data_IF_499718352131
#
_entry.id   IF_499718352131
#
_cell.length_a   1.000
_cell.length_b   1.000
_cell.length_c   1.000
_cell.angle_alpha   90.00
_cell.angle_beta   90.00
_cell.angle_gamma   90.00
#
_symmetry.space_group_name_H-M   'P 1'
#
loop_
_entity.id
_entity.type
_entity.pdbx_description
1 polymer ?
#
# COMPACT_ATOMS: atom_id res chain seq x y z
N UNK A 1 -6.17 7.22 0.22
CA UNK A 1 -6.42 7.32 1.83
C UNK A 1 -5.71 8.11 2.21
N UNK A 2 -4.82 8.02 2.46
CA UNK A 2 -4.11 9.86 3.21
C UNK A 2 -4.38 11.27 2.79
N UNK A 3 -4.20 10.89 1.05
CA UNK A 3 -4.97 12.44 0.79
C UNK A 3 -6.32 12.68 1.31
N UNK A 4 -7.18 11.84 0.93
CA UNK A 4 -8.54 11.94 1.95
C UNK A 4 -8.61 12.31 3.33
N UNK A 5 -8.12 11.75 3.78
CA UNK A 5 -7.91 12.03 5.56
C UNK A 5 -7.82 13.15 5.76
N UNK A 6 -6.54 14.22 5.10
CA UNK A 6 -6.13 15.75 5.80
C UNK A 6 -6.95 16.15 4.27
N UNK A 7 -7.95 15.96 4.28
CA UNK A 7 -8.59 16.99 2.99
C UNK A 7 -8.81 17.26 1.96
N UNK A 8 -7.03 16.63 1.55
CA UNK A 8 -6.95 17.70 0.11
C UNK A 8 -8.03 17.08 -1.21
N UNK A 9 -8.86 18.17 -1.63
CA UNK A 9 -8.95 17.42 -3.27
C UNK A 9 -8.17 16.74 -4.29
N UNK A 10 -9.14 15.80 -5.35
CA UNK A 10 -7.82 15.23 -6.21
C UNK A 10 -8.46 14.30 -7.14
N UNK A 11 -7.98 14.17 -7.70
CA UNK A 11 -8.85 13.04 -8.89
C UNK A 11 -7.93 11.88 -9.59
N UNK A 12 -8.07 11.07 -9.62
CA UNK A 12 -7.90 9.67 -9.81
C UNK A 12 -7.59 9.02 -10.96
N UNK A 13 -6.41 9.48 -12.19
CA UNK A 13 -6.52 9.23 -13.49
C UNK A 13 -5.38 7.61 -13.60
N UNK A 14 -5.74 6.92 -14.30
CA UNK A 14 -5.03 4.93 -14.44
C UNK A 14 -3.98 6.19 -15.48
N UNK A 15 -2.63 4.87 -14.86
CA UNK A 15 -1.33 5.42 -14.97
C UNK A 15 -0.54 4.31 -15.21
N UNK A 16 0.40 4.12 -15.78
CA UNK A 16 1.76 2.97 -15.53
C UNK A 16 2.88 3.72 -14.73
N UNK A 17 3.72 2.88 -14.16
CA UNK A 17 4.91 3.02 -13.32
C UNK A 17 5.94 3.55 -14.51
N UNK A 18 6.21 3.72 -15.54
CA UNK A 18 6.62 4.09 -16.06
C UNK A 18 6.58 5.63 -16.96
N UNK A 19 5.28 6.63 -15.93
CA UNK A 19 5.22 7.62 -16.02
C UNK A 19 5.75 8.33 -14.82
N UNK A 20 5.80 7.44 -13.87
CA UNK A 20 6.23 8.14 -12.33
C UNK A 20 7.86 8.43 -12.48
N UNK A 21 8.30 10.00 -11.63
CA UNK A 21 9.58 10.11 -11.71
C UNK A 21 10.69 9.01 -11.04
N UNK A 22 9.86 8.04 -10.20
CA UNK A 22 10.74 7.55 -9.45
C UNK A 22 10.56 6.06 -9.79
N UNK A 23 9.71 5.87 -10.99
CA UNK A 23 9.63 4.81 -12.22
C UNK A 23 8.78 3.34 -11.28
N UNK A 24 7.97 4.13 -10.53
CA UNK A 24 6.83 3.45 -8.98
C UNK A 24 5.81 4.28 -8.86
N UNK A 25 4.66 3.78 -8.88
CA UNK A 25 3.24 4.46 -8.81
C UNK A 25 3.32 4.70 -7.09
N UNK A 26 2.66 5.50 -6.54
CA UNK A 26 1.67 6.64 -7.08
C UNK A 26 2.28 7.84 -7.13
N UNK A 27 2.00 8.54 -7.92
CA UNK A 27 3.12 10.28 -7.85
C UNK A 27 1.59 11.27 -8.19
N UNK A 28 1.80 12.69 -7.73
CA UNK A 28 1.03 13.57 -7.79
C UNK A 28 1.17 14.73 -8.90
N UNK A 29 -0.04 15.36 -9.55
CA UNK A 29 0.65 16.61 -10.33
C UNK A 29 -0.47 17.49 -9.91
N UNK A 30 0.25 18.56 -9.36
CA UNK A 30 -0.35 19.66 -8.35
C UNK A 30 -1.32 20.48 -9.64
N UNK A 31 -2.09 20.87 -9.64
CA UNK A 31 -3.08 21.57 -10.45
C UNK A 31 -2.72 22.99 -10.81
N UNK A 32 -2.54 23.96 -11.62
CA UNK A 32 -1.46 24.91 -12.17
C UNK A 32 -2.26 26.16 -11.33
N UNK A 33 -1.63 26.71 -10.51
CA UNK A 33 -1.86 27.72 -9.51
C UNK A 33 -2.80 28.89 -10.57
N UNK A 34 -3.81 29.96 -10.55
CA UNK A 34 -4.61 30.14 -11.10
C UNK A 34 -4.05 31.72 -10.80
N UNK A 35 -2.91 32.04 -9.58
CA UNK A 35 -2.14 33.15 -9.36
C UNK A 35 -1.09 33.33 -10.55
N UNK A 36 -0.34 32.13 -10.79
CA UNK A 36 1.02 32.24 -12.16
C UNK A 36 0.78 32.18 -13.09
N UNK A 37 0.73 33.42 -13.79
CA UNK A 37 1.33 33.43 -15.31
C UNK A 37 2.68 33.24 -16.21
N UNK A 38 3.13 32.03 -15.14
CA UNK A 38 4.60 31.77 -15.74
C UNK A 38 4.04 29.83 -15.81
N UNK A 39 4.81 29.86 -17.37
CA UNK A 39 5.13 28.77 -17.77
C UNK A 39 6.08 27.70 -17.14
N UNK A 40 6.09 27.53 -15.85
CA UNK A 40 6.47 26.48 -15.30
C UNK A 40 5.98 25.01 -15.12
N UNK A 41 6.67 24.03 -15.54
CA UNK A 41 6.15 22.95 -16.13
C UNK A 41 5.85 22.25 -14.21
N UNK A 42 4.45 21.83 -14.65
CA UNK A 42 3.85 21.10 -13.65
C UNK A 42 5.14 19.96 -13.20
N UNK A 43 5.57 19.94 -12.03
CA UNK A 43 6.87 19.40 -11.39
C UNK A 43 5.48 18.18 -10.79
N UNK A 44 6.12 16.92 -10.94
CA UNK A 44 5.64 16.03 -10.49
C UNK A 44 5.79 15.78 -8.83
N UNK A 45 4.93 15.33 -8.08
CA UNK A 45 5.51 15.29 -6.81
C UNK A 45 5.25 13.62 -6.24
N UNK A 46 6.88 13.23 -6.48
CA UNK A 46 6.86 11.50 -6.25
C UNK A 46 6.63 10.97 -5.36
N UNK A 47 6.13 9.80 -4.74
CA UNK A 47 5.26 9.06 -3.69
C UNK A 47 6.07 9.58 -2.41
N UNK A 48 7.41 9.29 -2.18
CA UNK A 48 8.24 9.34 -0.88
C UNK A 48 7.82 11.04 -0.51
N UNK A 49 7.65 12.29 -1.35
CA UNK A 49 7.28 13.53 -0.98
C UNK A 49 6.06 14.03 -0.95
N UNK A 50 4.87 13.31 -1.17
CA UNK A 50 3.48 13.00 -0.94
C UNK A 50 3.51 13.63 0.38
N UNK A 51 3.86 12.77 1.46
CA UNK A 51 3.48 13.06 2.74
C UNK A 51 3.81 14.69 2.87
N UNK A 52 5.09 14.98 2.24
CA UNK A 52 5.46 16.10 3.27
C UNK A 52 4.79 17.81 2.86
N UNK A 53 4.49 17.32 0.78
CA UNK A 53 3.91 18.35 0.32
C UNK A 53 1.67 18.53 0.79
N UNK A 54 1.56 17.12 1.38
CA UNK A 54 -0.14 17.52 1.87
C UNK A 54 0.37 18.41 3.10
N UNK A 55 1.30 17.77 3.90
CA UNK A 55 0.90 18.92 5.17
C UNK A 55 1.23 20.24 4.82
N UNK A 56 2.45 20.95 3.74
CA UNK A 56 2.32 22.04 3.16
C UNK A 56 1.03 22.65 3.01
N UNK A 57 0.31 21.63 2.29
CA UNK A 57 -0.86 22.40 1.53
C UNK A 57 -2.17 22.60 2.64
N UNK A 58 -2.22 21.50 3.66
CA UNK A 58 -3.70 21.53 4.21
C UNK A 58 -3.37 22.35 5.74
N UNK A 59 -2.32 23.08 5.83
CA UNK A 59 -2.19 23.72 7.05
C UNK A 59 -2.33 22.75 8.33
N UNK A 60 -2.19 21.74 8.31
CA UNK A 60 -3.13 20.51 9.65
C UNK A 60 -1.24 20.61 10.53
N UNK A 61 -1.88 20.93 11.78
CA UNK A 61 -0.50 21.22 12.47
C UNK A 61 0.44 19.78 12.53
N UNK A 62 1.12 20.22 11.78
CA UNK A 62 2.71 19.22 11.25
C UNK A 62 3.43 18.27 12.85
N UNK A 63 2.89 19.29 14.07
CA UNK A 63 3.57 19.11 14.92
C UNK A 63 3.11 17.40 15.54
N UNK A 64 1.55 17.56 15.03
CA UNK A 64 1.11 16.05 15.58
C UNK A 64 1.89 14.45 14.78
N UNK A 65 2.56 15.36 13.47
CA UNK A 65 2.68 13.83 12.67
C UNK A 65 4.20 13.12 13.47
N UNK A 66 4.84 15.04 13.76
CA UNK A 66 6.77 14.88 14.22
C UNK A 66 6.96 14.08 15.40
N UNK A 67 5.77 13.99 16.60
CA UNK A 67 5.78 13.45 17.94
C UNK A 67 6.36 12.19 18.29
N UNK A 68 5.76 11.27 16.95
CA UNK A 68 6.04 10.14 16.81
C UNK A 68 6.90 9.11 15.99
N UNK A 69 7.82 9.69 15.77
CA UNK A 69 8.63 9.17 14.68
C UNK A 69 9.89 8.02 15.14
N UNK A 70 10.34 8.00 15.68
CA UNK A 70 10.18 6.22 15.97
C UNK A 70 9.57 5.59 16.14
N UNK A 71 8.35 5.47 16.80
CA UNK A 71 7.50 4.36 17.24
C UNK A 71 6.99 4.38 15.54
N UNK A 72 6.52 5.13 14.81
CA UNK A 72 6.55 5.30 13.30
C UNK A 72 7.35 4.74 12.73
N UNK A 73 8.12 4.92 12.30
CA UNK A 73 9.33 4.40 11.76
C UNK A 73 9.42 2.92 11.67
N UNK A 74 9.56 2.23 13.29
CA UNK A 74 9.19 1.22 13.98
C UNK A 74 8.19 0.22 12.91
N UNK A 75 7.20 0.77 13.41
CA UNK A 75 5.76 -0.46 12.76
C UNK A 75 5.89 0.23 11.71
N UNK A 76 5.92 1.06 10.99
CA UNK A 76 5.72 0.69 9.24
C UNK A 76 7.13 -0.01 8.68
N UNK A 77 8.01 -0.19 9.58
CA UNK A 77 8.50 -1.51 8.83
C UNK A 77 8.23 -2.59 9.09
N UNK A 78 7.05 -3.01 10.03
CA UNK A 78 6.42 -4.24 9.98
C UNK A 78 5.69 -4.45 8.61
N UNK A 79 5.40 -3.11 8.30
CA UNK A 79 3.89 -3.05 6.98
C UNK A 79 5.40 -3.45 5.66
N UNK A 80 6.35 -2.70 5.37
CA UNK A 80 7.14 -2.66 4.54
C UNK A 80 8.09 -4.08 4.35
N UNK A 81 8.38 -4.75 5.49
CA UNK A 81 9.34 -6.17 5.08
C UNK A 81 7.92 -6.86 5.36
N UNK A 82 7.56 -6.99 6.73
CA UNK A 82 7.09 -8.74 6.92
C UNK A 82 5.14 -8.85 6.27
N UNK A 83 4.71 -7.57 6.65
CA UNK A 83 2.94 -7.74 5.67
C UNK A 83 3.23 -7.86 4.28
N UNK A 84 4.50 -6.68 3.63
CA UNK A 84 4.24 -6.14 2.23
C UNK A 84 5.10 -7.62 1.45
N UNK A 85 6.13 -8.31 2.29
CA UNK A 85 6.81 -9.71 1.61
C UNK A 85 5.72 -11.07 1.49
N UNK A 86 4.95 -11.05 2.33
CA UNK A 86 3.61 -12.18 2.58
C UNK A 86 3.13 -11.44 1.39
N UNK A 87 2.66 -10.59 1.44
CA UNK A 87 1.92 -9.84 0.10
C UNK A 87 2.72 -10.49 -1.19
N UNK A 88 3.69 -9.55 -1.39
CA UNK A 88 3.83 -9.91 -2.62
C UNK A 88 4.31 -11.37 -3.31
N UNK A 89 4.19 -12.16 -2.22
CA UNK A 89 4.58 -13.67 -2.65
C UNK A 89 2.97 -14.19 -2.87
N UNK A 90 1.61 -13.73 -2.36
CA UNK A 90 0.58 -14.32 -2.54
C UNK A 90 0.06 -13.81 -3.60
N UNK A 91 0.22 -12.40 -4.43
CA UNK A 91 -0.17 -11.60 -5.50
C UNK A 91 0.76 -11.78 -6.37
N UNK A 92 1.87 -12.20 -6.49
CA UNK A 92 2.64 -12.64 -7.53
C UNK A 92 2.94 -14.02 -8.07
N UNK A 93 3.37 -14.49 -6.84
CA UNK A 93 3.98 -16.23 -7.07
C UNK A 93 3.20 -16.82 -6.95
N UNK A 94 1.89 -16.97 -6.57
CA UNK A 94 0.98 -18.09 -6.16
C UNK A 94 0.30 -17.95 -7.07
N UNK A 95 0.35 -19.08 -8.13
CA UNK A 95 0.11 -19.64 -9.47
C UNK A 95 -1.56 -19.02 -9.41
N UNK A 96 -2.56 -19.47 -8.50
CA UNK A 96 -3.80 -19.14 -8.68
C UNK A 96 -4.27 -17.87 -8.41
N UNK A 97 -3.78 -17.17 -7.79
CA UNK A 97 -3.63 -15.71 -7.16
C UNK A 97 -3.50 -14.99 -8.62
N UNK A 98 -2.28 -14.95 -9.15
CA UNK A 98 -1.93 -14.30 -10.19
C UNK A 98 -2.49 -14.59 -11.24
N UNK A 99 -3.03 -15.92 -11.61
CA UNK A 99 -3.77 -15.85 -13.07
C UNK A 99 -5.20 -15.53 -12.48
N UNK A 100 -6.22 -15.60 -11.29
CA UNK A 100 -7.08 -14.73 -11.03
C UNK A 100 -6.88 -13.39 -10.96
N UNK A 101 -5.84 -12.56 -10.44
CA UNK A 101 -6.14 -11.40 -10.16
C UNK A 101 -5.13 -10.62 -10.66
N UNK A 102 -3.73 -11.19 -10.33
CA UNK A 102 -2.39 -10.20 -11.15
C UNK A 102 -2.53 -10.11 -12.56
N UNK A 103 -2.38 -11.11 -13.51
CA UNK A 103 -2.70 -11.35 -14.63
C UNK A 103 -3.81 -10.18 -15.38
N UNK A 104 -5.32 -10.24 -15.11
CA UNK A 104 -6.29 -9.67 -15.29
C UNK A 104 -6.07 -7.70 -15.03
N UNK A 105 -5.26 -7.71 -13.59
CA UNK A 105 -5.48 -6.55 -13.70
C UNK A 105 -3.73 -5.71 -14.24
N UNK A 106 -2.89 -6.48 -14.66
CA UNK A 106 -1.53 -5.59 -14.61
C UNK A 106 -1.08 -6.26 -16.19
N UNK A 107 -1.70 -7.10 -16.80
CA UNK A 107 -1.32 -8.10 -18.06
C UNK A 107 -2.36 -7.50 -18.89
N UNK A 108 -3.52 -8.18 -19.03
CA UNK A 108 -4.68 -7.90 -19.50
C UNK A 108 -5.27 -6.85 -20.26
N UNK A 109 -5.10 -5.46 -19.21
CA UNK A 109 -5.53 -4.19 -19.76
C UNK A 109 -3.92 -3.64 -20.97
N UNK A 110 -2.81 -3.94 -20.44
CA UNK A 110 -2.02 -3.38 -21.36
C UNK A 110 -1.73 -3.90 -23.03
N UNK A 111 -1.93 -4.84 -22.99
CA UNK A 111 -2.15 -5.75 -24.60
C UNK A 111 -2.88 -6.96 -25.09
N UNK A 112 -3.41 -6.85 -26.27
CA UNK A 112 -3.46 -8.48 -26.96
C UNK A 112 -2.79 -10.07 -27.17
N UNK A 113 -1.69 -9.23 -27.09
CA UNK A 113 -0.93 -9.83 -27.94
C UNK A 113 -0.73 -11.32 -26.83
N UNK A 114 -0.69 -12.56 -26.93
CA UNK A 114 -0.23 -13.52 -25.98
C UNK A 114 0.68 -13.66 -25.86
N UNK A 115 2.00 -13.60 -26.84
CA UNK A 115 3.07 -13.81 -26.36
C UNK A 115 3.84 -12.53 -25.58
N UNK A 116 3.62 -11.33 -25.89
CA UNK A 116 3.56 -9.75 -24.82
C UNK A 116 3.05 -9.93 -23.57
N UNK A 117 2.14 -10.72 -23.52
CA UNK A 117 1.36 -11.09 -22.14
C UNK A 117 2.08 -11.99 -21.50
N UNK A 118 2.54 -12.97 -21.58
CA UNK A 118 3.35 -14.09 -21.53
C UNK A 118 4.74 -13.64 -20.54
N UNK A 119 5.52 -12.75 -21.72
CA UNK A 119 6.77 -12.22 -21.31
C UNK A 119 6.41 -10.95 -19.93
N UNK A 120 5.73 -10.29 -20.43
CA UNK A 120 5.31 -9.13 -18.62
C UNK A 120 4.66 -9.98 -17.94
N UNK A 121 4.26 -11.08 -17.75
CA UNK A 121 4.02 -11.98 -16.83
C UNK A 121 5.40 -12.34 -15.70
N UNK A 122 5.89 -13.08 -16.51
CA UNK A 122 7.64 -13.94 -16.63
C UNK A 122 8.08 -12.54 -15.84
N UNK A 123 8.23 -11.12 -16.42
CA UNK A 123 8.65 -10.02 -16.03
C UNK A 123 8.15 -9.59 -14.48
N UNK A 124 7.12 -9.56 -14.51
CA UNK A 124 6.23 -9.27 -12.98
C UNK A 124 6.91 -10.07 -12.08
N UNK A 125 6.70 -11.66 -12.39
CA UNK A 125 6.62 -12.87 -11.19
C UNK A 125 8.40 -12.31 -10.76
N UNK A 126 9.34 -12.20 -11.59
CA UNK A 126 10.75 -12.28 -11.54
C UNK A 126 10.83 -10.86 -10.71
N UNK A 127 10.40 -10.04 -10.98
CA UNK A 127 10.53 -8.85 -10.29
C UNK A 127 10.35 -8.78 -8.98
N UNK A 128 9.08 -9.48 -8.60
CA UNK A 128 8.75 -9.78 -7.06
C UNK A 128 9.20 -10.89 -6.48
N UNK A 129 10.40 -11.83 -7.24
CA UNK A 129 10.96 -13.06 -6.67
C UNK A 129 12.24 -12.25 -6.17
N UNK A 130 12.49 -11.07 -7.09
CA UNK A 130 14.06 -10.33 -6.97
C UNK A 130 13.85 -9.86 -5.36
N UNK A 131 12.68 -9.23 -5.15
CA UNK A 131 12.25 -8.13 -4.20
C UNK A 131 12.34 -8.92 -3.01
N UNK A 132 11.80 -9.98 -2.86
CA UNK A 132 11.61 -11.10 -1.66
C UNK A 132 13.29 -11.61 -1.49
N UNK A 133 13.90 -12.13 -2.44
CA UNK A 133 15.27 -12.58 -2.14
C UNK A 133 16.44 -11.19 -1.62
N UNK A 134 16.01 -9.95 -2.01
CA UNK A 134 16.81 -9.39 -0.98
C UNK A 134 16.79 -9.29 0.16
N UNK A 135 15.32 -8.99 0.87
CA UNK A 135 15.00 -9.24 1.91
C UNK A 135 15.52 -10.81 2.75
N UNK A 136 15.05 -11.44 2.29
CA UNK A 136 15.78 -13.01 2.54
C UNK A 136 17.27 -13.03 3.26
N UNK A 137 17.53 -13.49 4.15
CA UNK A 137 18.69 -14.31 4.89
C UNK A 137 19.08 -15.51 4.11
N UNK A 138 18.16 -16.04 3.46
CA UNK A 138 18.41 -17.42 2.57
C UNK A 138 18.25 -17.08 1.31
N UNK A 139 19.06 -18.34 0.54
CA UNK A 139 18.69 -18.07 -1.28
C UNK A 139 17.01 -18.50 -1.73
N UNK A 140 16.43 -18.52 -1.11
CA UNK A 140 15.28 -19.31 -1.68
C UNK A 140 14.40 -18.89 -0.58
N UNK A 141 12.94 -18.91 -1.22
CA UNK A 141 11.94 -17.89 -0.44
C UNK A 141 10.94 -19.31 -0.10
N UNK A 142 10.95 -18.69 1.54
CA UNK A 142 10.09 -19.87 2.62
C UNK A 142 8.98 -19.27 2.59
N UNK A 143 7.87 -19.80 2.41
CA UNK A 143 6.80 -19.51 1.99
C UNK A 143 6.14 -19.43 3.52
N UNK A 144 6.24 -20.39 4.63
CA UNK A 144 5.96 -20.71 6.20
C UNK A 144 6.38 -19.69 6.66
N UNK A 145 7.64 -19.22 6.44
CA UNK A 145 8.50 -18.27 6.95
C UNK A 145 8.15 -16.74 7.03
N UNK A 146 7.40 -16.51 5.82
CA UNK A 146 6.87 -15.46 5.30
C UNK A 146 5.58 -15.28 6.46
N UNK A 147 4.72 -16.09 5.93
CA UNK A 147 2.99 -16.09 6.43
C UNK A 147 3.72 -16.01 8.17
N UNK A 148 4.50 -16.81 8.80
CA UNK A 148 4.97 -16.88 9.74
C UNK A 148 5.03 -14.84 10.66
N UNK A 149 5.88 -14.54 9.83
CA UNK A 149 6.41 -12.53 10.40
C UNK A 149 5.09 -11.83 9.62
N UNK A 150 4.25 -12.29 8.79
CA UNK A 150 3.31 -11.34 8.38
C UNK A 150 2.25 -11.66 10.04
N UNK A 151 1.66 -13.06 10.03
CA UNK A 151 1.24 -13.26 11.23
C UNK A 151 1.26 -12.86 12.39
N UNK A 152 2.67 -12.46 12.79
CA UNK A 152 3.19 -11.74 13.88
C UNK A 152 3.20 -10.57 13.50
N UNK A 153 3.27 -9.60 12.87
CA UNK A 153 3.08 -8.52 12.38
C UNK A 153 1.86 -7.97 12.48
N UNK A 154 0.95 -8.41 12.12
CA UNK A 154 -0.67 -8.11 12.70
C UNK A 154 -1.18 -8.48 14.02
N UNK A 155 -0.47 -9.28 14.46
CA UNK A 155 -0.47 -9.47 16.43
C UNK A 155 -0.10 -8.21 17.07
N UNK A 156 1.01 -7.70 16.64
CA UNK A 156 1.62 -6.45 16.90
C UNK A 156 1.14 -5.12 16.56
N UNK A 157 0.20 -5.16 15.36
CA UNK A 157 -0.47 -4.20 14.94
C UNK A 157 -1.82 -4.24 15.67
N UNK A 158 -2.42 -5.12 15.95
CA UNK A 158 -3.20 -5.23 16.76
C UNK A 158 -3.40 -5.14 18.31
N UNK A 159 -2.19 -5.27 19.08
CA UNK A 159 -1.84 -4.36 20.31
C UNK A 159 -1.86 -3.04 20.06
N UNK A 160 -0.85 -2.46 19.03
CA UNK A 160 -0.36 -1.35 19.00
C UNK A 160 -1.65 -0.25 18.94
N UNK A 161 -2.88 -0.58 18.75
CA UNK A 161 -4.12 -0.46 18.33
C UNK A 161 -5.05 -0.19 19.32
N UNK A 162 -4.87 -1.68 20.10
CA UNK A 162 -5.31 -1.66 21.17
C UNK A 162 -6.97 -1.57 20.99
N UNK A 163 -7.68 -0.68 21.98
CA UNK A 163 -9.02 0.01 21.77
C UNK A 163 -8.68 1.25 21.26
N UNK A 164 -8.51 1.74 20.82
CA UNK A 164 -8.06 3.03 19.87
C UNK A 164 -9.09 3.05 18.43
N UNK A 165 -9.53 4.36 17.93
CA UNK A 165 -10.12 4.10 16.65
C UNK A 165 -9.15 4.35 15.55
N UNK A 166 -7.46 5.03 15.84
CA UNK A 166 -6.91 5.15 15.26
C UNK A 166 -5.72 4.97 15.83
N UNK A 167 -4.43 4.28 15.04
CA UNK A 167 -3.25 4.23 15.86
C UNK A 167 -2.29 5.37 16.58
N UNK A 168 -1.70 5.04 17.34
CA UNK A 168 -1.08 5.98 18.22
C UNK A 168 -2.00 7.33 19.15
N UNK A 169 -3.34 6.48 19.07
CA UNK A 169 -4.59 7.45 20.10
C UNK A 169 -4.79 8.87 19.81
N UNK A 170 -4.73 8.95 17.82
CA UNK A 170 -5.06 9.84 16.56
C UNK A 170 -6.25 9.89 17.47
N UNK A 171 -6.77 11.46 16.99
CA UNK A 171 -8.48 11.89 17.07
C UNK A 171 -8.80 11.82 15.43
N UNK A 172 -8.13 11.54 14.73
CA UNK A 172 -8.18 11.34 13.10
C UNK A 172 -6.87 10.43 12.78
N UNK A 173 -7.44 9.49 11.62
CA UNK A 173 -6.52 8.67 11.08
C UNK A 173 -5.44 9.55 10.21
N UNK A 174 -4.02 8.99 10.48
CA UNK A 174 -3.07 9.85 9.62
C UNK A 174 -2.40 8.72 8.84
N UNK A 175 -1.18 9.15 8.40
CA UNK A 175 -0.10 8.08 7.38
C UNK A 175 -0.02 6.75 7.69
N UNK A 176 0.19 6.52 8.93
CA UNK A 176 0.03 4.78 9.38
C UNK A 176 -0.92 4.02 9.05
N UNK A 177 -2.04 5.52 9.55
CA UNK A 177 -3.40 4.62 9.53
C UNK A 177 -4.02 4.04 7.79
N UNK A 178 -3.35 5.06 6.74
CA UNK A 178 -3.60 4.74 5.67
C UNK A 178 -2.78 3.41 5.04
N UNK A 179 -1.32 3.35 5.76
CA UNK A 179 -0.45 2.07 5.41
C UNK A 179 -1.16 1.03 5.79
N UNK A 180 -1.69 0.81 6.95
CA UNK A 180 -2.16 -0.08 7.23
C UNK A 180 -3.34 -0.46 6.58
N UNK A 181 -4.46 0.28 6.60
CA UNK A 181 -5.66 0.42 5.69
C UNK A 181 -4.95 -0.34 4.38
N UNK A 182 -3.92 -0.14 3.71
CA UNK A 182 -3.69 -0.31 2.11
C UNK A 182 -3.25 -1.72 2.37
N UNK A 183 -3.02 -2.40 2.98
CA UNK A 183 -2.90 -4.03 2.72
C UNK A 183 -4.23 -4.57 3.31
N UNK A 184 -4.97 -4.14 4.96
CA UNK A 184 -5.81 -4.41 5.66
C UNK A 184 -7.24 -4.93 3.95
N UNK A 185 -7.41 -3.61 3.66
CA UNK A 185 -8.36 -3.22 2.74
C UNK A 185 -8.50 -4.38 1.42
N UNK A 186 -7.25 -4.59 1.19
CA UNK A 186 -7.14 -5.22 0.25
C UNK A 186 -7.30 -7.12 0.56
N UNK A 187 -6.75 -7.02 1.53
CA UNK A 187 -6.12 -8.63 2.32
C UNK A 187 -7.83 -8.97 2.51
N UNK A 188 -9.26 -8.16 2.86
CA UNK A 188 -10.36 -8.34 3.33
C UNK A 188 -11.29 -7.93 2.09
N UNK A 189 -11.18 -7.37 1.16
CA UNK A 189 -11.74 -7.47 -0.47
C UNK A 189 -12.26 -8.36 -1.36
N UNK A 190 -13.18 -8.93 -0.82
CA UNK A 190 -14.22 -9.97 -1.57
C UNK A 190 -14.21 -9.89 -2.72
N UNK A 191 -14.19 -8.76 -3.53
CA UNK A 191 -14.33 -8.17 -4.81
C UNK A 191 -12.82 -9.02 -5.62
N UNK A 192 -11.86 -8.43 -4.87
CA UNK A 192 -10.61 -9.53 -5.62
C UNK A 192 -10.56 -11.01 -5.96
N UNK A 193 -11.30 -11.69 -5.38
CA UNK A 193 -11.70 -13.75 -5.10
C UNK A 193 -10.30 -13.72 -5.40
N UNK A 194 -9.82 -13.95 -3.89
CA UNK A 194 -8.55 -14.81 -3.74
C UNK A 194 -9.09 -16.34 -3.79
N UNK A 195 -7.75 -16.72 -4.59
CA UNK A 195 -7.80 -18.21 -4.60
C UNK A 195 -7.23 -18.72 -3.03
N UNK A 196 -5.89 -18.17 -2.71
CA UNK A 196 -5.46 -18.78 -1.72
C UNK A 196 -5.03 -17.19 -0.58
N UNK A 197 -5.67 -17.23 0.18
CA UNK A 197 -5.52 -16.16 1.34
C UNK A 197 -5.54 -16.24 2.72
N UNK A 198 -4.35 -16.83 3.12
CA UNK A 198 -4.10 -17.46 4.57
C UNK A 198 -4.03 -16.14 5.93
N UNK A 199 -3.65 -14.90 5.11
CA UNK A 199 -3.26 -13.73 5.42
C UNK A 199 -4.56 -13.17 5.70
N UNK A 200 -5.03 -12.93 4.92
CA UNK A 200 -6.73 -12.58 4.87
C UNK A 200 -7.72 -13.09 6.08
N UNK A 201 -7.80 -14.44 6.02
CA UNK A 201 -8.37 -15.47 7.05
C UNK A 201 -7.57 -14.98 8.25
N UNK A 202 -6.32 -15.04 8.79
CA UNK A 202 -5.77 -14.77 9.92
C UNK A 202 -5.89 -13.58 10.46
N UNK A 203 -5.94 -12.51 9.64
CA UNK A 203 -6.46 -11.66 9.80
C UNK A 203 -7.88 -10.60 10.44
N UNK A 204 -8.84 -11.91 9.79
CA UNK A 204 -9.87 -11.48 10.51
C UNK A 204 -10.03 -12.17 12.02
N UNK A 205 -9.28 -12.75 12.45
CA UNK A 205 -8.88 -13.31 13.62
C UNK A 205 -8.88 -11.94 14.81
N UNK A 206 -8.51 -10.46 14.62
CA UNK A 206 -8.09 -9.52 14.73
C UNK A 206 -9.07 -8.22 14.79
N UNK A 207 -10.06 -8.11 15.20
CA UNK A 207 -11.54 -7.63 15.06
C UNK A 207 -11.66 -5.85 15.28
N UNK A 208 -10.33 -5.63 16.24
CA UNK A 208 -9.93 -4.28 15.99
C UNK A 208 -9.62 -3.70 14.67
N UNK A 209 -8.62 -4.68 14.37
CA UNK A 209 -7.98 -4.18 12.67
C UNK A 209 -9.00 -4.54 12.17
N UNK A 210 -10.28 -5.30 11.75
CA UNK A 210 -11.05 -5.50 10.68
C UNK A 210 -11.90 -4.36 10.91
N UNK A 211 -12.61 -3.77 12.19
CA UNK A 211 -12.95 -2.70 12.19
C UNK A 211 -12.32 -1.54 12.32
N UNK A 212 -10.85 -0.95 12.35
CA UNK A 212 -10.29 -0.21 11.52
C UNK A 212 -10.27 0.14 10.12
N UNK A 213 -10.71 -0.80 9.31
CA UNK A 213 -10.83 -1.06 8.08
C UNK A 213 -12.23 -0.68 7.27
N UNK A 214 -13.20 -1.03 8.15
CA UNK A 214 -14.44 -0.40 8.07
C UNK A 214 -14.66 1.07 8.77
N UNK A 215 -14.57 1.31 9.84
CA UNK A 215 -14.33 3.00 9.97
C UNK A 215 -14.16 3.62 8.80
N UNK A 216 -12.49 3.43 8.54
CA UNK A 216 -12.26 4.31 7.03
C UNK A 216 -13.05 3.97 6.04
N UNK A 217 -13.79 2.38 5.68
CA UNK A 217 -14.00 2.93 4.50
C UNK A 217 -15.40 3.67 4.65
N UNK A 218 -16.19 3.20 5.76
CA UNK A 218 -17.60 4.29 5.80
C UNK A 218 -17.32 5.91 6.20
N UNK A 219 -16.41 6.32 6.27
CA UNK A 219 -15.87 7.69 7.10
C UNK A 219 -15.48 8.40 5.31
N UNK A 220 -14.49 7.72 4.26
CA UNK A 220 -13.89 8.16 3.34
C UNK A 220 -13.56 7.77 2.01
N UNK A 221 -14.72 6.68 1.96
CA UNK A 221 -14.94 5.53 0.64
C UNK A 221 -16.34 5.13 0.00
#
# INVERSE_FOLDING_TARGET
AYLKFVGIAFETVASNNHASPTGALPFLLPAPSSAAVSVDPLVPIPSNKIQKWAVEQSHIEAEAEQQQGVRFDVYSSLLDHRIRNAWLYTFYLDSENFKNIGRKLYIDPSTSNPLVRTVLARQLQQAARSELLKSSSSSFIDLDDLEAEAKSAFQALSSLLGDNDHFFGRKHPGLFDASVFAYTHLLLDEHLNWKQNSLGRYLKRYPNLVQHRQRILDAYF
#
